data_IF_921787307713
#
_entry.id   IF_921787307713
#
_cell.length_a   1.000
_cell.length_b   1.000
_cell.length_c   1.000
_cell.angle_alpha   90.00
_cell.angle_beta   90.00
_cell.angle_gamma   90.00
#
_symmetry.space_group_name_H-M   'P 1'
#
loop_
_entity.id
_entity.type
_entity.pdbx_description
1 polymer ?
#
# COMPACT_ATOMS: atom_id res chain seq x y z
N UNK A 1 -17.37 -15.42 -52.20
CA UNK A 1 -15.76 -15.32 -51.40
C UNK A 1 -16.26 -14.03 -50.37
N UNK A 2 -16.99 -13.44 -49.41
CA UNK A 2 -16.44 -12.47 -48.51
C UNK A 2 -17.14 -13.12 -46.99
N UNK A 3 -18.10 -14.18 -46.79
CA UNK A 3 -18.56 -14.49 -45.56
C UNK A 3 -17.81 -14.97 -44.34
N UNK A 4 -16.55 -15.32 -44.83
CA UNK A 4 -16.25 -15.96 -43.59
C UNK A 4 -15.14 -14.82 -42.38
N UNK A 5 -15.24 -14.13 -42.45
CA UNK A 5 -14.10 -12.79 -41.84
C UNK A 5 -14.89 -12.15 -40.46
N UNK A 6 -16.02 -12.21 -40.98
CA UNK A 6 -16.86 -11.37 -39.36
C UNK A 6 -17.17 -12.68 -38.06
N UNK A 7 -17.01 -13.91 -38.10
CA UNK A 7 -17.01 -14.69 -37.39
C UNK A 7 -15.88 -14.59 -35.79
N UNK A 8 -14.76 -14.56 -36.26
CA UNK A 8 -13.27 -14.49 -35.77
C UNK A 8 -13.04 -12.93 -34.26
N UNK A 9 -13.69 -12.07 -34.58
CA UNK A 9 -13.48 -11.07 -33.96
C UNK A 9 -14.51 -10.82 -32.20
N UNK A 10 -15.04 -11.60 -32.05
CA UNK A 10 -15.49 -11.72 -30.42
C UNK A 10 -14.86 -12.17 -29.54
N UNK A 11 -13.16 -11.67 -29.62
CA UNK A 11 -12.54 -12.41 -28.16
C UNK A 11 -12.68 -10.94 -27.59
N UNK A 12 -14.04 -10.84 -27.27
CA UNK A 12 -14.30 -9.72 -25.93
C UNK A 12 -13.10 -9.92 -24.88
N UNK A 13 -12.22 -9.05 -25.09
CA UNK A 13 -11.36 -8.86 -24.06
C UNK A 13 -11.99 -8.39 -23.23
N UNK A 14 -12.70 -8.86 -22.11
CA UNK A 14 -13.30 -8.65 -20.74
C UNK A 14 -12.61 -7.42 -20.38
N UNK A 15 -12.57 -6.26 -20.20
CA UNK A 15 -11.97 -5.39 -19.58
C UNK A 15 -12.33 -5.76 -18.16
N UNK A 16 -11.83 -6.78 -17.56
CA UNK A 16 -11.73 -6.48 -15.94
C UNK A 16 -11.64 -5.24 -15.63
N UNK A 17 -12.94 -4.31 -15.24
CA UNK A 17 -12.47 -3.19 -14.84
C UNK A 17 -11.37 -3.60 -13.15
N UNK A 18 -10.62 -2.97 -13.59
CA UNK A 18 -9.48 -3.58 -12.33
C UNK A 18 -9.69 -2.99 -11.05
N UNK A 19 -10.00 -3.40 -10.13
CA UNK A 19 -10.68 -2.28 -8.71
C UNK A 19 -9.43 -1.55 -8.51
N UNK A 20 -9.67 -0.77 -7.76
CA UNK A 20 -8.92 0.16 -6.62
C UNK A 20 -7.11 -1.25 -6.68
N UNK A 21 -6.24 -0.48 -6.83
CA UNK A 21 -5.24 -1.19 -6.73
C UNK A 21 -4.34 0.06 -5.82
N UNK A 22 -3.37 -0.69 -4.88
CA UNK A 22 -2.86 -0.04 -3.66
C UNK A 22 -1.15 -0.32 -3.32
N UNK A 23 -0.18 0.13 -3.44
CA UNK A 23 1.24 -0.32 -3.27
C UNK A 23 1.52 0.12 -1.96
N UNK A 24 2.51 -0.65 -1.10
CA UNK A 24 3.17 -0.14 -0.23
C UNK A 24 4.67 0.00 0.12
N UNK A 25 5.18 0.45 0.18
CA UNK A 25 6.81 0.68 0.06
C UNK A 25 7.81 0.69 1.30
N UNK A 26 8.10 -0.14 1.89
CA UNK A 26 8.91 -0.04 3.07
C UNK A 26 10.19 -0.56 3.17
N UNK A 27 10.84 -0.82 3.70
CA UNK A 27 12.35 -1.28 4.26
C UNK A 27 12.05 -3.19 4.61
N UNK A 28 12.90 -3.79 4.36
CA UNK A 28 12.67 -5.38 4.91
C UNK A 28 13.13 -5.09 6.05
N UNK A 29 14.11 -3.98 6.52
CA UNK A 29 15.06 -3.97 8.24
C UNK A 29 14.70 -2.53 8.66
N UNK A 30 13.83 -2.89 9.88
CA UNK A 30 13.80 -1.45 10.27
C UNK A 30 14.44 -1.03 11.73
N UNK A 31 15.76 -0.48 11.51
CA UNK A 31 16.82 0.02 12.65
C UNK A 31 16.51 0.64 13.73
N UNK A 32 16.43 0.25 14.78
CA UNK A 32 15.63 1.01 15.71
C UNK A 32 16.44 2.30 15.78
N UNK A 33 15.58 3.07 16.50
CA UNK A 33 15.84 4.79 16.64
C UNK A 33 16.54 5.37 15.26
N UNK A 34 16.59 4.66 14.10
CA UNK A 34 16.83 5.09 12.83
C UNK A 34 15.48 5.82 11.62
N UNK A 35 15.77 6.76 11.01
CA UNK A 35 14.59 7.58 10.41
C UNK A 35 14.59 6.40 9.50
N UNK A 36 13.46 6.47 9.60
CA UNK A 36 12.74 5.20 7.84
C UNK A 36 11.70 6.16 7.38
N UNK A 37 11.76 5.61 5.71
CA UNK A 37 10.57 6.08 4.97
C UNK A 37 9.56 5.36 4.58
N UNK A 38 8.65 5.04 4.63
CA UNK A 38 7.71 4.51 4.36
C UNK A 38 6.73 5.35 3.18
N UNK A 39 6.62 4.68 2.03
CA UNK A 39 5.42 5.63 0.79
C UNK A 39 4.12 4.52 0.72
N UNK A 40 3.09 4.97 -0.02
CA UNK A 40 1.89 4.58 0.10
C UNK A 40 1.11 4.72 -1.65
N UNK A 41 0.88 3.88 -1.90
CA UNK A 41 0.18 4.43 -3.53
C UNK A 41 -1.02 3.95 -3.65
N UNK A 42 -1.72 4.36 -4.40
CA UNK A 42 -3.32 4.41 -4.58
C UNK A 42 -3.75 4.68 -6.36
N UNK A 43 -4.27 3.80 -6.71
CA UNK A 43 -4.42 3.84 -8.13
C UNK A 43 -5.68 3.62 -8.57
N UNK A 44 -6.43 4.49 -9.12
CA UNK A 44 -7.65 4.18 -9.57
C UNK A 44 -8.93 4.01 -9.10
N UNK A 45 -9.18 4.57 -7.69
CA UNK A 45 -10.36 4.72 -6.91
C UNK A 45 -11.44 5.11 -7.88
N UNK A 46 -12.01 3.99 -7.27
CA UNK A 46 -13.75 5.01 -7.95
C UNK A 46 -15.22 5.13 -6.54
N UNK A 47 -14.19 4.84 -5.22
CA UNK A 47 -14.37 5.76 -4.38
C UNK A 47 -13.97 6.35 -3.48
N UNK A 48 -14.12 7.08 -2.20
CA UNK A 48 -13.18 7.48 -1.00
C UNK A 48 -12.76 6.32 -0.54
N UNK A 49 -11.49 6.22 -0.64
CA UNK A 49 -10.67 4.90 0.35
C UNK A 49 -10.34 5.45 1.53
N UNK A 50 -10.23 4.70 2.61
CA UNK A 50 -8.93 5.14 3.84
C UNK A 50 -7.80 4.04 3.62
N UNK A 51 -7.02 4.54 3.50
CA UNK A 51 -5.68 3.07 3.46
C UNK A 51 -4.94 4.08 4.93
N UNK A 52 -5.02 2.68 5.79
CA UNK A 52 -4.13 3.04 6.90
C UNK A 52 -2.95 1.86 7.27
N UNK A 53 -1.93 1.90 7.39
CA UNK A 53 -0.88 1.51 7.82
C UNK A 53 -0.15 1.31 9.27
N UNK A 54 0.12 0.28 9.70
CA UNK A 54 0.64 0.10 11.14
C UNK A 54 1.44 -0.86 11.29
N UNK A 55 2.17 -0.64 11.84
CA UNK A 55 3.34 -1.31 12.21
C UNK A 55 2.92 -2.03 13.65
N UNK A 56 2.32 -3.08 13.57
CA UNK A 56 2.79 -4.70 14.94
C UNK A 56 3.37 -4.91 15.38
N UNK A 57 3.67 -4.38 16.65
CA UNK A 57 4.63 -5.12 18.35
C UNK A 57 4.20 -6.39 18.49
N UNK A 58 5.16 -6.88 19.38
CA UNK A 58 4.45 -7.37 20.68
C UNK A 58 3.90 -6.31 21.49
N UNK A 59 4.93 -5.35 21.92
CA UNK A 59 4.25 -4.11 22.83
C UNK A 59 3.18 -3.48 22.42
N UNK A 60 3.05 -2.95 21.53
CA UNK A 60 2.23 -1.56 20.82
C UNK A 60 1.86 -1.77 19.33
N UNK A 61 0.78 -1.02 18.76
CA UNK A 61 0.20 -0.37 17.58
C UNK A 61 0.69 0.68 17.12
N UNK A 62 1.82 1.07 16.14
CA UNK A 62 1.93 2.19 15.75
C UNK A 62 1.41 2.87 14.60
N UNK A 63 0.71 3.30 14.29
CA UNK A 63 0.28 3.64 12.70
C UNK A 63 1.25 4.33 12.27
N UNK A 64 1.62 4.40 11.25
CA UNK A 64 2.88 4.93 9.81
C UNK A 64 2.17 5.61 8.97
N UNK A 65 1.04 5.61 8.56
CA UNK A 65 0.43 6.54 7.97
C UNK A 65 -1.09 6.11 7.73
N UNK A 66 -1.63 7.06 7.43
CA UNK A 66 -3.42 7.33 7.45
C UNK A 66 -3.37 8.07 6.67
N UNK A 67 -4.26 8.14 5.56
CA UNK A 67 -4.61 8.69 4.51
C UNK A 67 -6.26 8.52 3.40
N UNK A 68 -7.51 9.18 3.54
CA UNK A 68 -8.44 9.32 3.10
C UNK A 68 -7.71 9.55 1.44
N UNK A 69 -8.29 9.06 0.10
CA UNK A 69 -8.31 9.38 -1.13
C UNK A 69 -9.33 9.01 -1.43
N UNK A 70 -9.87 9.80 -3.02
CA UNK A 70 -11.08 9.12 -3.86
C UNK A 70 -10.91 9.62 -5.30
N UNK A 71 -9.03 9.71 -5.29
CA UNK A 71 -8.20 10.12 -6.13
C UNK A 71 -6.71 9.21 -5.88
N UNK A 72 -5.71 8.98 -7.00
CA UNK A 72 -4.67 8.54 -7.35
C UNK A 72 -3.63 9.41 -6.58
N UNK A 73 -2.97 8.70 -5.58
CA UNK A 73 -1.46 9.26 -4.86
C UNK A 73 -0.99 8.61 -5.03
N UNK A 74 0.47 9.28 -4.66
CA UNK A 74 1.58 8.05 -4.57
C UNK A 74 2.24 9.71 -2.99
N UNK A 75 2.31 8.92 -1.80
CA UNK A 75 2.32 9.94 -0.67
C UNK A 75 3.71 9.05 0.14
N UNK A 76 4.40 9.66 0.95
CA UNK A 76 5.75 9.14 1.72
C UNK A 76 5.56 9.75 3.03
N UNK A 77 6.07 9.33 4.24
CA UNK A 77 6.15 9.53 5.36
C UNK A 77 7.15 9.15 6.00
N UNK A 78 7.80 9.41 6.81
CA UNK A 78 9.66 9.21 7.61
C UNK A 78 8.95 9.17 8.80
N UNK A 79 9.23 8.25 9.65
CA UNK A 79 8.78 8.14 10.91
C UNK A 79 10.56 7.66 11.67
N UNK A 80 10.27 7.48 12.48
CA UNK A 80 11.51 6.59 13.55
C UNK A 80 11.13 5.68 14.27
N UNK A 81 11.69 4.46 13.85
CA UNK A 81 11.98 3.24 14.43
C UNK A 81 12.12 3.29 16.42
N UNK A 82 11.02 3.32 17.12
CA UNK A 82 11.03 3.21 18.52
C UNK A 82 12.05 2.27 18.97
N UNK A 83 12.83 2.63 20.00
CA UNK A 83 13.72 2.09 20.17
C UNK A 83 12.82 1.13 21.23
N UNK A 84 12.78 -0.48 21.42
CA UNK A 84 12.31 -1.15 22.45
C UNK A 84 13.15 -1.01 23.27
N UNK A 85 12.77 -0.08 24.19
CA UNK A 85 14.00 0.01 25.66
C UNK A 85 13.54 -1.02 26.56
N UNK A 86 13.95 -2.29 26.65
CA UNK A 86 14.17 -3.47 27.75
C UNK A 86 14.81 -2.64 28.35
N UNK A 87 14.80 -2.35 29.35
CA UNK A 87 15.12 -1.50 30.84
C UNK A 87 14.37 -2.53 31.84
N UNK A 88 14.84 -3.69 31.59
CA UNK A 88 14.35 -5.03 32.19
C UNK A 88 15.93 -5.78 32.68
N UNK A 89 16.99 -5.03 32.12
CA UNK A 89 18.72 -6.09 32.14
C UNK A 89 19.20 -5.05 32.68
N UNK A 90 19.04 -4.07 33.95
CA UNK A 90 19.75 -3.50 34.91
C UNK A 90 19.16 -4.08 36.20
N UNK A 91 19.46 -5.35 36.51
CA UNK A 91 19.92 -5.95 37.45
C UNK A 91 21.31 -5.44 38.46
#
# INVERSE_FOLDING_TARGET
MWTWTLFFSWMFVGRAAAGPQYMVAIPATLESGAETKLCASLLQPNETLVMVITLKSSEENTTLFKQASNKDFHSCTQFTVSTIRTLTEIT
#
